data_IF_900675072056
#
_entry.id   IF_900675072056
#
_cell.length_a   1.000
_cell.length_b   1.000
_cell.length_c   1.000
_cell.angle_alpha   90.00
_cell.angle_beta   90.00
_cell.angle_gamma   90.00
#
_symmetry.space_group_name_H-M   'P 1'
#
loop_
_entity.id
_entity.type
_entity.pdbx_description
1 polymer ?
#
# COMPACT_ATOMS: atom_id res chain seq x y z
N UNK A 1 7.94 -17.16 -9.09
CA UNK A 1 6.77 -16.11 -9.04
C UNK A 1 5.53 -15.47 -9.81
N UNK A 2 6.16 -14.88 -10.18
CA UNK A 2 4.94 -14.24 -11.83
C UNK A 2 4.65 -15.33 -13.05
N UNK A 3 5.54 -16.26 -13.40
CA UNK A 3 5.47 -16.99 -14.09
C UNK A 3 4.92 -18.56 -13.60
N UNK A 4 4.67 -18.85 -12.40
CA UNK A 4 4.44 -20.16 -11.51
C UNK A 4 2.39 -19.74 -11.24
N UNK A 5 2.74 -18.37 -10.71
CA UNK A 5 1.45 -17.90 -10.40
C UNK A 5 0.51 -17.01 -11.51
N UNK A 6 1.03 -16.77 -11.91
CA UNK A 6 0.47 -15.89 -13.13
C UNK A 6 -0.06 -14.92 -12.52
N UNK A 7 0.20 -14.36 -11.14
CA UNK A 7 -0.20 -12.91 -10.60
C UNK A 7 0.40 -11.40 -11.42
N UNK A 8 -0.25 -10.15 -10.75
CA UNK A 8 0.38 -8.83 -11.98
C UNK A 8 0.86 -8.04 -10.49
N UNK A 9 0.99 -8.67 -9.28
CA UNK A 9 1.37 -7.98 -8.39
C UNK A 9 1.88 -9.03 -7.11
N UNK A 10 3.31 -8.18 -6.27
CA UNK A 10 3.37 -9.11 -4.93
C UNK A 10 3.93 -7.66 -4.50
N UNK A 11 3.77 -8.56 -3.10
CA UNK A 11 4.17 -7.30 -2.13
C UNK A 11 5.76 -8.20 -1.44
N UNK A 12 6.59 -7.15 -0.51
CA UNK A 12 7.88 -7.91 -0.15
C UNK A 12 8.47 -6.74 0.78
N UNK A 13 9.71 -7.32 1.47
CA UNK A 13 9.91 -6.55 2.27
C UNK A 13 11.33 -6.07 1.92
N UNK A 14 11.68 -4.62 2.11
CA UNK A 14 12.75 -3.97 1.31
C UNK A 14 14.03 -4.21 2.33
N UNK A 15 13.97 -4.84 3.64
CA UNK A 15 14.76 -5.04 4.91
C UNK A 15 16.54 -5.28 4.23
N UNK A 16 16.46 -5.78 3.50
CA UNK A 16 17.96 -6.82 3.00
C UNK A 16 18.05 -5.73 1.88
N UNK A 17 17.69 -4.60 1.65
CA UNK A 17 18.05 -3.53 0.48
C UNK A 17 17.86 -4.43 -1.17
N UNK A 18 18.27 -3.52 -1.62
CA UNK A 18 17.75 -3.44 -3.59
C UNK A 18 18.04 -4.57 -3.99
N UNK A 19 19.33 -5.33 -3.60
CA UNK A 19 19.32 -6.86 -4.41
C UNK A 19 18.39 -7.71 -3.88
N UNK A 20 17.61 -7.94 -3.22
CA UNK A 20 16.53 -8.78 -2.70
C UNK A 20 15.29 -8.23 -3.69
N UNK A 21 15.02 -6.48 -3.94
CA UNK A 21 14.18 -6.71 -4.66
C UNK A 21 13.78 -6.02 -5.79
N UNK A 22 15.50 -6.37 -6.87
CA UNK A 22 15.01 -6.01 -8.14
C UNK A 22 14.53 -7.03 -8.67
N UNK A 23 15.09 -8.27 -8.26
CA UNK A 23 14.24 -9.21 -9.23
C UNK A 23 12.98 -9.41 -9.26
N UNK A 24 12.16 -8.82 -8.52
CA UNK A 24 10.86 -8.24 -8.96
C UNK A 24 10.41 -7.31 -9.82
N UNK A 25 11.71 -6.53 -10.13
CA UNK A 25 11.46 -5.44 -10.87
C UNK A 25 12.04 -5.64 -12.44
N UNK A 26 12.27 -6.93 -12.54
CA UNK A 26 12.53 -7.29 -14.19
C UNK A 26 11.70 -7.90 -14.89
N UNK A 27 10.24 -8.14 -14.53
CA UNK A 27 8.95 -8.30 -15.05
C UNK A 27 8.04 -7.38 -15.84
N UNK A 28 8.65 -7.24 -16.68
CA UNK A 28 7.13 -6.04 -17.62
C UNK A 28 5.60 -6.13 -17.12
N UNK A 29 5.36 -5.38 -17.25
CA UNK A 29 3.54 -5.72 -16.61
C UNK A 29 3.18 -6.01 -15.50
N UNK A 30 4.15 -5.80 -14.45
CA UNK A 30 3.78 -6.50 -13.08
C UNK A 30 4.43 -5.26 -12.44
N UNK A 31 3.95 -5.12 -11.05
CA UNK A 31 4.00 -4.34 -9.90
C UNK A 31 4.71 -4.85 -8.51
N UNK A 32 5.60 -4.30 -8.31
CA UNK A 32 6.37 -4.70 -6.98
C UNK A 32 5.96 -3.58 -5.49
N UNK A 33 5.45 -4.03 -4.64
CA UNK A 33 4.71 -3.24 -3.60
C UNK A 33 5.51 -3.67 -2.27
N UNK A 34 6.42 -2.70 -1.93
CA UNK A 34 7.86 -2.39 -0.70
C UNK A 34 6.80 -2.27 0.47
N UNK A 35 7.04 -3.08 1.67
CA UNK A 35 6.84 -2.40 3.06
C UNK A 35 7.14 -1.45 3.15
N UNK A 36 6.52 -0.35 3.48
CA UNK A 36 6.84 0.89 3.92
C UNK A 36 6.35 1.60 5.26
N UNK A 37 5.69 1.73 5.74
CA UNK A 37 4.68 1.98 6.77
C UNK A 37 3.28 1.05 7.20
N UNK A 38 3.54 -0.02 7.84
CA UNK A 38 2.59 -0.67 8.09
C UNK A 38 1.33 -0.34 9.38
N UNK A 39 0.26 -0.91 9.42
CA UNK A 39 -0.44 -0.23 10.08
C UNK A 39 -0.32 -1.14 11.48
N UNK A 40 -0.14 -1.91 11.97
CA UNK A 40 0.37 -3.01 13.02
C UNK A 40 1.19 -1.83 13.96
N UNK A 41 0.99 -1.92 15.39
CA UNK A 41 2.17 -1.15 16.52
C UNK A 41 3.45 -1.56 16.50
N UNK A 42 4.00 -2.77 15.67
CA UNK A 42 5.10 -2.62 15.73
C UNK A 42 5.95 -2.00 14.26
N UNK A 43 4.58 -1.27 14.30
CA UNK A 43 5.41 -0.02 12.73
C UNK A 43 6.39 1.05 13.61
N UNK A 44 6.18 1.22 15.18
CA UNK A 44 6.52 2.28 15.73
C UNK A 44 7.82 1.49 16.27
N UNK A 45 8.32 0.39 16.17
CA UNK A 45 9.74 -0.31 16.74
C UNK A 45 10.92 0.18 15.65
N UNK A 46 10.49 0.61 14.43
CA UNK A 46 12.05 0.01 13.21
C UNK A 46 11.36 1.70 12.37
N UNK A 47 10.00 1.36 11.58
CA UNK A 47 9.76 2.12 11.03
C UNK A 47 9.78 3.43 11.16
N UNK A 48 9.30 3.83 12.24
CA UNK A 48 9.21 4.98 12.86
C UNK A 48 10.62 5.21 14.01
N UNK A 49 10.74 4.48 14.91
CA UNK A 49 12.08 4.89 15.86
C UNK A 49 13.15 4.94 15.08
N UNK A 50 13.66 4.28 14.20
CA UNK A 50 15.06 3.98 12.89
C UNK A 50 15.31 5.67 12.63
N UNK A 51 16.04 6.08 11.99
CA UNK A 51 16.11 7.07 11.27
C UNK A 51 17.62 6.39 10.34
N UNK A 52 17.39 6.93 8.87
CA UNK A 52 18.87 7.65 8.11
C UNK A 52 19.13 9.10 7.75
N UNK A 53 19.76 9.29 8.38
CA UNK A 53 20.15 11.22 8.20
C UNK A 53 19.31 11.88 8.57
N UNK A 54 18.43 11.74 10.17
CA UNK A 54 17.74 12.09 10.71
C UNK A 54 16.26 11.97 9.69
N UNK A 55 16.29 11.35 8.16
CA UNK A 55 14.84 10.87 8.10
C UNK A 55 14.30 9.67 8.93
N UNK A 56 13.02 9.61 8.90
CA UNK A 56 12.47 8.02 9.65
C UNK A 56 12.96 7.05 8.27
N UNK A 57 13.06 5.91 8.69
CA UNK A 57 12.86 4.68 8.07
C UNK A 57 12.07 4.64 7.49
N UNK A 58 10.71 4.70 7.51
CA UNK A 58 9.56 4.83 6.11
C UNK A 58 9.93 5.47 5.61
N UNK A 59 10.09 6.76 5.40
CA UNK A 59 10.57 7.24 4.41
C UNK A 59 11.35 7.51 3.32
N UNK A 60 12.63 7.07 4.44
CA UNK A 60 13.92 6.87 3.16
C UNK A 60 13.72 5.02 2.85
N UNK A 61 13.40 4.51 3.00
CA UNK A 61 12.69 3.57 2.32
C UNK A 61 11.64 3.65 0.77
N UNK A 62 10.75 5.02 1.25
CA UNK A 62 9.85 5.47 0.26
C UNK A 62 10.76 6.29 -1.18
N UNK A 63 11.49 6.61 -0.61
CA UNK A 63 12.64 7.31 -1.07
C UNK A 63 13.82 6.71 -2.02
N UNK A 64 13.97 5.47 -1.56
CA UNK A 64 14.80 4.10 -2.38
C UNK A 64 13.91 3.51 -3.54
N UNK A 65 12.64 3.23 -2.61
CA UNK A 65 11.74 2.89 -4.15
C UNK A 65 11.47 3.82 -5.15
N UNK A 66 11.19 5.11 -4.97
CA UNK A 66 11.78 5.77 -6.01
C UNK A 66 12.56 5.79 -6.74
N UNK A 67 13.74 5.84 -6.04
CA UNK A 67 15.33 5.71 -7.26
C UNK A 67 14.67 4.17 -7.69
N UNK A 68 14.78 3.35 -7.22
CA UNK A 68 14.68 1.42 -7.65
C UNK A 68 13.81 1.71 -8.67
N UNK A 69 12.15 2.27 -8.60
CA UNK A 69 11.43 2.46 -9.79
C UNK A 69 11.65 2.39 -11.06
N UNK A 70 12.59 3.76 -11.09
CA UNK A 70 13.15 3.91 -12.20
C UNK A 70 14.26 3.48 -13.05
N UNK A 71 14.92 1.88 -12.52
CA UNK A 71 15.96 1.46 -13.43
C UNK A 71 15.32 0.11 -13.26
N UNK A 72 14.23 -0.84 -13.04
CA UNK A 72 13.14 -1.92 -13.81
C UNK A 72 12.27 -1.89 -14.78
N UNK A 73 12.21 -3.16 -14.94
CA UNK A 73 11.08 -2.86 -16.16
C UNK A 73 9.82 -3.19 -15.65
N UNK A 74 9.17 -3.42 -14.26
CA UNK A 74 8.70 -3.67 -13.77
C UNK A 74 8.00 -2.06 -12.96
N UNK A 75 6.65 -2.20 -12.64
CA UNK A 75 6.48 -0.73 -11.79
C UNK A 75 6.98 -1.27 -10.15
N UNK A 76 6.84 -0.27 -9.40
CA UNK A 76 7.03 -0.34 -8.15
C UNK A 76 5.91 0.70 -7.60
N UNK A 77 5.42 -0.06 -6.07
CA UNK A 77 4.58 0.52 -5.03
C UNK A 77 5.00 0.87 -3.83
N UNK A 78 4.09 1.42 -2.86
CA UNK A 78 4.26 1.37 -1.21
C UNK A 78 2.77 0.78 -1.01
N UNK A 79 3.68 0.05 0.25
CA UNK A 79 2.28 -0.56 1.33
C UNK A 79 2.29 0.31 2.30
N UNK A 80 1.04 1.34 2.69
CA UNK A 80 1.23 1.96 3.69
C UNK A 80 0.10 1.87 4.17
N UNK A 81 -0.01 1.95 5.61
CA UNK A 81 -1.06 1.47 6.52
C UNK A 81 -2.07 2.60 6.60
N UNK A 82 -3.42 2.67 6.87
CA UNK A 82 -4.49 3.45 6.56
C UNK A 82 -4.44 4.29 8.10
N UNK A 83 -3.88 3.76 8.83
CA UNK A 83 -4.23 4.42 10.16
C UNK A 83 -3.52 5.45 10.51
N UNK A 84 -2.40 6.02 10.13
CA UNK A 84 -1.61 7.35 9.96
C UNK A 84 -1.65 8.09 8.44
N UNK A 85 -2.73 9.21 8.30
CA UNK A 85 -3.07 10.38 7.18
C UNK A 85 -1.34 11.37 6.98
N UNK A 86 -0.92 11.20 8.36
CA UNK A 86 0.17 12.03 8.07
C UNK A 86 1.24 11.33 7.43
N UNK A 87 1.41 10.04 7.96
CA UNK A 87 1.96 9.34 7.34
C UNK A 87 2.23 9.49 5.94
N UNK A 88 1.01 9.03 5.08
CA UNK A 88 0.09 8.63 3.97
C UNK A 88 1.01 10.31 3.04
N UNK A 89 0.23 11.36 3.66
CA UNK A 89 1.15 12.57 3.39
C UNK A 89 2.36 12.93 3.08
N UNK A 90 3.48 12.80 4.19
CA UNK A 90 4.66 12.73 4.11
C UNK A 90 5.24 11.48 2.70
N UNK A 91 4.61 10.37 2.53
CA UNK A 91 5.43 9.60 2.12
C UNK A 91 4.64 10.06 0.53
N UNK A 92 3.67 10.55 0.25
CA UNK A 92 3.00 10.80 -1.03
C UNK A 92 3.86 12.38 -1.64
N UNK A 93 4.00 12.83 -0.30
CA UNK A 93 5.58 13.89 -1.03
C UNK A 93 6.48 12.97 -1.33
N UNK A 94 6.97 12.43 -1.25
CA UNK A 94 8.64 11.42 -0.74
C UNK A 94 8.48 10.74 -2.42
N UNK A 95 7.09 9.97 -2.66
CA UNK A 95 6.77 9.13 -3.96
C UNK A 95 5.62 9.90 -4.60
N UNK A 96 5.74 10.32 -5.40
CA UNK A 96 4.69 11.54 -5.85
C UNK A 96 3.67 10.77 -7.00
N UNK A 97 4.78 9.85 -7.49
CA UNK A 97 3.99 8.82 -8.84
C UNK A 97 3.87 7.49 -8.48
N UNK A 98 4.41 7.38 -6.99
CA UNK A 98 4.25 5.73 -7.09
C UNK A 98 2.61 5.28 -6.84
N UNK A 99 2.25 4.03 -7.12
CA UNK A 99 1.36 3.45 -6.95
C UNK A 99 1.17 3.00 -5.22
N UNK A 100 -0.10 3.25 -4.28
CA UNK A 100 0.30 2.92 -2.54
C UNK A 100 -0.82 1.73 -2.70
N UNK A 101 -0.43 0.42 -1.69
CA UNK A 101 -1.68 -0.46 -1.74
C UNK A 101 -1.69 0.21 -0.08
N UNK A 102 -3.21 0.33 -0.01
CA UNK A 102 -3.35 0.73 1.30
C UNK A 102 -4.21 -0.08 2.77
N UNK A 103 -3.77 -0.98 2.98
CA UNK A 103 -4.58 -2.11 3.66
C UNK A 103 -5.17 -1.37 5.03
N UNK A 104 -6.34 -1.51 5.45
CA UNK A 104 -6.87 -2.05 6.79
C UNK A 104 -7.59 -0.44 6.75
N UNK A 105 -8.63 -0.07 5.61
CA UNK A 105 -9.63 0.88 5.62
C UNK A 105 -10.59 0.11 6.01
N UNK A 106 -11.11 0.36 7.00
CA UNK A 106 -12.79 -0.32 8.05
C UNK A 106 -12.43 -1.40 9.13
N UNK A 107 -11.89 -2.02 8.93
CA UNK A 107 -11.81 -2.96 10.22
C UNK A 107 -10.21 -2.82 10.91
N UNK A 108 -9.60 -2.13 10.39
CA UNK A 108 -8.85 -1.46 11.29
C UNK A 108 -8.80 0.39 11.76
N UNK A 109 -9.46 0.36 11.58
CA UNK A 109 -10.23 2.28 11.73
C UNK A 109 -9.67 3.05 10.75
N UNK A 110 -8.93 3.04 9.51
CA UNK A 110 -8.94 3.79 8.54
C UNK A 110 -10.38 4.36 8.03
N UNK A 111 -10.00 5.42 8.07
CA UNK A 111 -11.28 6.74 7.33
C UNK A 111 -11.06 6.84 5.95
N UNK A 112 -11.36 5.79 4.83
CA UNK A 112 -11.47 6.16 3.80
C UNK A 112 -11.46 7.67 3.21
N UNK A 113 -12.01 8.88 3.47
CA UNK A 113 -11.66 9.78 2.73
C UNK A 113 -10.70 10.40 3.78
N UNK A 114 -9.64 10.14 4.95
CA UNK A 114 -8.62 10.82 5.03
C UNK A 114 -8.25 9.92 4.17
N UNK A 115 -7.85 8.90 4.00
CA UNK A 115 -6.43 8.37 3.09
C UNK A 115 -6.69 8.67 1.83
N UNK A 116 -7.70 9.39 0.75
CA UNK A 116 -7.84 9.74 -0.09
C UNK A 116 -7.60 11.42 -0.05
N UNK A 117 -7.99 12.14 0.61
CA UNK A 117 -7.60 13.30 0.67
C UNK A 117 -5.87 13.27 1.16
N UNK A 118 -5.18 12.80 1.62
CA UNK A 118 -3.75 12.37 2.12
C UNK A 118 -2.76 11.44 0.86
N UNK A 119 -3.35 11.03 0.31
CA UNK A 119 -2.82 10.49 -0.59
C UNK A 119 -3.04 10.32 -2.45
N UNK A 120 -4.56 10.69 -2.38
CA UNK A 120 -4.44 10.77 -3.80
C UNK A 120 -3.69 11.25 -4.56
N UNK A 121 -3.55 11.23 -6.20
CA UNK A 121 -3.27 12.27 -7.17
C UNK A 121 -2.94 11.78 -8.20
N UNK A 122 -3.63 12.74 -9.03
CA UNK A 122 -3.71 12.46 -10.42
C UNK A 122 -2.16 11.47 -10.98
N UNK A 123 -1.28 11.25 -10.73
CA UNK A 123 -0.20 10.36 -11.21
C UNK A 123 0.52 9.29 -10.31
N UNK A 124 -0.51 9.05 -8.82
CA UNK A 124 -0.25 8.18 -7.98
C UNK A 124 -1.61 7.69 -7.19
N UNK A 125 -1.62 6.10 -7.99
CA UNK A 125 -2.78 5.53 -7.47
C UNK A 125 -2.79 5.07 -6.75
N UNK A 126 -4.26 4.84 -5.77
CA UNK A 126 -4.07 4.65 -4.12
C UNK A 126 -5.40 3.12 -4.44
N UNK A 127 -4.96 2.32 -3.75
CA UNK A 127 -5.12 0.95 -3.82
C UNK A 127 -5.92 0.54 -1.97
N UNK A 128 -7.00 0.89 -2.06
CA UNK A 128 -7.50 0.21 -1.21
C UNK A 128 -8.19 -1.13 -0.78
N UNK A 129 -7.36 -1.60 -0.06
CA UNK A 129 -7.24 -3.14 0.49
C UNK A 129 -8.48 -3.32 1.31
N UNK A 130 -10.02 -4.11 1.38
CA UNK A 130 -10.50 -3.98 2.43
C UNK A 130 -10.84 -5.57 2.19
N UNK A 131 -10.53 -6.46 3.04
CA UNK A 131 -10.77 -7.56 3.09
C UNK A 131 -12.32 -8.30 4.20
N UNK A 132 -12.06 -7.88 5.51
CA UNK A 132 -12.53 -8.82 6.15
C UNK A 132 -14.09 -8.42 6.54
N UNK A 133 -14.11 -6.90 5.90
CA UNK A 133 -15.53 -5.85 6.05
C UNK A 133 -16.62 -6.21 5.15
N UNK A 134 -15.37 -6.51 3.96
CA UNK A 134 -16.59 -7.23 2.70
C UNK A 134 -16.87 -8.82 3.13
N UNK A 135 -15.82 -9.60 3.11
CA UNK A 135 -15.86 -11.26 3.17
C UNK A 135 -16.99 -11.46 4.32
N UNK A 136 -17.07 -10.85 5.53
CA UNK A 136 -17.92 -11.02 7.04
C UNK A 136 -18.83 -9.84 6.97
N UNK A 137 -19.50 -9.37 5.67
CA UNK A 137 -20.32 -8.62 5.77
C UNK A 137 -22.01 -9.16 6.42
N UNK A 138 -21.82 -10.50 5.89
CA UNK A 138 -22.89 -11.27 6.56
C UNK A 138 -22.08 -12.77 6.39
N UNK A 139 -22.56 -13.96 7.49
CA UNK A 139 -22.25 -15.66 7.40
C UNK A 139 -24.12 -16.00 7.06
N UNK A 140 -24.92 -15.40 6.41
CA UNK A 140 -26.17 -16.01 6.46
C UNK A 140 -26.13 -16.10 4.72
N UNK A 141 -27.06 -16.73 3.80
CA UNK A 141 -27.05 -17.52 2.62
C UNK A 141 -27.23 -15.86 1.64
N UNK A 142 -27.29 -14.93 2.44
CA UNK A 142 -27.06 -13.42 1.27
C UNK A 142 -25.34 -12.77 1.62
N UNK A 143 -24.71 -13.93 1.74
CA UNK A 143 -23.33 -13.56 1.68
C UNK A 143 -22.93 -12.73 0.73
N UNK A 144 -23.07 -13.22 -0.51
CA UNK A 144 -22.84 -12.69 -1.74
C UNK A 144 -23.68 -11.12 -2.16
N UNK A 145 -24.78 -11.18 -1.58
CA UNK A 145 -25.13 -9.75 -1.83
C UNK A 145 -24.72 -8.52 -0.77
N UNK A 146 -24.52 -9.16 0.18
CA UNK A 146 -23.78 -8.57 1.15
C UNK A 146 -22.61 -8.05 1.01
N UNK A 147 -21.27 -8.75 0.74
CA UNK A 147 -20.54 -8.95 -0.02
C UNK A 147 -20.52 -7.31 -1.08
N UNK A 148 -21.43 -7.62 -1.86
CA UNK A 148 -21.40 -6.63 -2.63
C UNK A 148 -21.77 -5.32 -2.79
N UNK A 149 -22.86 -4.80 -1.46
CA UNK A 149 -23.20 -4.29 -1.10
C UNK A 149 -21.93 -3.50 0.04
N UNK A 150 -21.30 -3.99 0.79
CA UNK A 150 -20.28 -3.81 1.45
C UNK A 150 -19.00 -2.67 0.95
N UNK A 151 -18.79 -3.95 -0.53
CA UNK A 151 -17.60 -3.21 -1.61
C UNK A 151 -18.72 -2.43 -2.36
N UNK A 152 -20.10 -2.18 -2.44
CA UNK A 152 -19.86 -0.53 -3.53
C UNK A 152 -19.86 0.49 -2.43
N UNK A 153 -20.27 0.13 -1.22
CA UNK A 153 -20.52 1.33 -0.38
C UNK A 153 -19.57 1.84 -0.01
N UNK A 154 -18.00 1.32 0.49
CA UNK A 154 -16.75 1.78 0.20
C UNK A 154 -16.19 2.61 -1.08
N UNK A 155 -16.28 1.70 -1.93
CA UNK A 155 -15.94 2.83 -3.08
C UNK A 155 -16.95 4.20 -3.40
N UNK A 156 -18.44 3.76 -3.11
CA UNK A 156 -19.21 5.39 -2.96
C UNK A 156 -18.21 6.30 -2.22
N UNK A 157 -17.99 5.57 -1.04
CA UNK A 157 -16.90 6.31 0.22
C UNK A 157 -15.79 6.92 -0.26
N UNK A 158 -15.16 6.09 -1.14
CA UNK A 158 -13.61 6.46 -1.86
C UNK A 158 -13.77 7.33 -2.60
N UNK A 159 -14.97 7.43 -3.38
CA UNK A 159 -15.04 8.27 -4.08
C UNK A 159 -16.17 10.02 -4.15
N UNK A 160 -16.55 9.70 -2.67
CA UNK A 160 -17.33 11.27 -2.19
C UNK A 160 -16.42 12.15 -2.16
#
# INVERSE_FOLDING_TARGET
>A
LYDDFGVDACTVSPYLGRDSVAPFLEHEGTCTFVLTRTSNEGAADLQEACACDGTPLYRHVAQKAGEWARGGEGEMGLVVGATAPDALSELRADAPTLPFLVPGVGAQGGDPAAVMDAAATDEGPVLVNSSRSILYASDGADYAEAAATAAKDLRDALNA
#
